data_IF_007159067027
#
_entry.id   IF_007159067027
#
_cell.length_a   1.000
_cell.length_b   1.000
_cell.length_c   1.000
_cell.angle_alpha   90.00
_cell.angle_beta   90.00
_cell.angle_gamma   90.00
#
_symmetry.space_group_name_H-M   'P 1'
#
loop_
_entity.id
_entity.type
_entity.pdbx_description
1 polymer ?
#
# COMPACT_ATOMS: atom_id res chain seq x y z
N UNK A 1 -27.02 -23.85 3.19
CA UNK A 1 -26.21 -22.55 2.17
C UNK A 1 -26.77 -21.13 2.28
N UNK A 2 -28.83 -21.50 2.75
CA UNK A 2 -29.45 -20.68 2.92
C UNK A 2 -30.10 -19.55 4.22
N UNK A 3 -29.22 -20.28 5.17
CA UNK A 3 -29.14 -19.66 6.57
C UNK A 3 -28.20 -18.76 6.92
N UNK A 4 -27.17 -18.39 5.99
CA UNK A 4 -26.12 -18.05 5.99
C UNK A 4 -26.41 -16.97 5.34
N UNK A 5 -26.84 -16.67 4.18
CA UNK A 5 -27.47 -15.76 3.08
C UNK A 5 -28.40 -15.07 4.10
N UNK A 6 -29.60 -15.16 4.85
CA UNK A 6 -30.56 -14.74 5.78
C UNK A 6 -29.98 -13.59 7.16
N UNK A 7 -28.93 -14.32 7.44
CA UNK A 7 -27.81 -13.85 8.99
C UNK A 7 -27.31 -12.62 8.31
N UNK A 8 -26.31 -12.79 6.89
CA UNK A 8 -25.58 -11.79 6.41
C UNK A 8 -26.49 -10.54 5.68
N UNK A 9 -27.93 -10.47 5.44
CA UNK A 9 -29.04 -9.75 5.24
C UNK A 9 -29.43 -9.38 6.29
N UNK A 10 -29.74 -9.50 7.10
CA UNK A 10 -29.99 -9.14 8.57
C UNK A 10 -29.20 -8.26 9.18
N UNK A 11 -27.77 -8.50 9.09
CA UNK A 11 -26.28 -8.10 9.63
C UNK A 11 -26.53 -6.69 8.86
N UNK A 12 -26.17 -6.70 7.41
CA UNK A 12 -26.31 -5.30 6.45
C UNK A 12 -27.44 -4.72 7.25
N UNK A 13 -28.60 -5.05 7.22
CA UNK A 13 -30.07 -4.23 7.31
C UNK A 13 -29.51 -3.58 9.17
N UNK A 14 -29.31 -4.10 9.91
CA UNK A 14 -28.74 -3.94 11.42
C UNK A 14 -28.05 -2.62 10.76
N UNK A 15 -26.73 -2.94 10.38
CA UNK A 15 -25.79 -1.30 9.97
C UNK A 15 -26.19 -0.45 9.49
N UNK A 16 -27.38 -0.79 8.52
CA UNK A 16 -27.83 0.99 7.28
C UNK A 16 -28.63 1.27 8.61
N UNK A 17 -29.44 0.61 9.64
CA UNK A 17 -30.44 1.33 10.61
C UNK A 17 -29.45 1.77 11.66
N UNK A 18 -28.63 1.19 12.20
CA UNK A 18 -27.98 1.82 13.57
C UNK A 18 -27.16 3.02 13.27
N UNK A 19 -26.80 3.16 12.06
CA UNK A 19 -25.86 4.34 11.22
C UNK A 19 -24.41 3.73 11.74
N UNK A 20 -23.86 3.01 12.25
CA UNK A 20 -22.64 1.98 12.20
C UNK A 20 -21.63 1.49 10.69
N UNK A 21 -22.19 1.98 10.13
CA UNK A 21 -21.36 1.88 8.76
C UNK A 21 -20.22 1.85 8.37
N UNK A 22 -19.87 2.62 9.04
CA UNK A 22 -18.41 3.76 8.27
C UNK A 22 -17.00 3.25 9.75
N UNK A 23 -17.30 3.47 10.75
CA UNK A 23 -16.49 2.94 11.83
C UNK A 23 -15.56 1.74 12.06
N UNK A 24 -16.55 0.44 11.21
CA UNK A 24 -16.22 -0.66 11.43
C UNK A 24 -15.00 -1.05 10.61
N UNK A 25 -15.26 -0.95 9.61
CA UNK A 25 -14.05 -1.03 8.27
C UNK A 25 -12.57 -0.90 8.13
N UNK A 26 -12.39 0.20 8.60
CA UNK A 26 -10.92 0.38 8.83
C UNK A 26 -10.07 0.34 10.23
N UNK A 27 -10.58 -0.12 10.79
CA UNK A 27 -9.60 -0.65 12.31
C UNK A 27 -8.35 -0.90 11.98
N UNK A 28 -7.90 -1.81 10.97
CA UNK A 28 -6.75 -1.81 10.73
C UNK A 28 -5.78 -1.09 10.70
N UNK A 29 -6.24 0.34 9.90
CA UNK A 29 -5.45 1.33 10.15
C UNK A 29 -4.59 1.78 11.38
N UNK A 30 -5.48 1.65 12.37
CA UNK A 30 -5.12 1.46 13.86
C UNK A 30 -3.97 0.30 14.65
N UNK A 31 -4.24 -0.90 14.00
CA UNK A 31 -3.41 -1.35 14.44
C UNK A 31 -1.72 -1.49 13.50
N UNK A 32 -2.29 -1.22 12.19
CA UNK A 32 -0.60 -1.04 11.51
C UNK A 32 0.24 0.49 11.90
N UNK A 33 -0.35 1.09 12.32
CA UNK A 33 0.43 2.30 13.12
C UNK A 33 0.56 1.72 14.25
N UNK A 34 0.06 1.27 15.40
CA UNK A 34 0.56 0.58 16.73
C UNK A 34 1.48 -0.67 16.35
N UNK A 35 1.35 -1.48 15.74
CA UNK A 35 2.72 -2.35 15.16
C UNK A 35 3.89 -1.70 14.93
N UNK A 36 3.74 -0.59 14.19
CA UNK A 36 4.95 0.20 13.31
C UNK A 36 5.54 0.47 14.28
N UNK A 37 5.29 1.13 15.86
CA UNK A 37 5.47 2.13 16.56
C UNK A 37 5.94 1.20 17.89
N UNK A 38 5.00 -0.15 18.08
CA UNK A 38 5.88 -0.95 18.75
C UNK A 38 7.15 -1.66 18.44
N UNK A 39 7.08 -1.65 16.83
CA UNK A 39 8.52 -2.03 15.96
C UNK A 39 9.91 -1.33 16.14
N UNK A 40 9.75 -0.11 16.00
CA UNK A 40 10.75 0.84 15.92
C UNK A 40 10.43 1.97 17.38
N UNK A 41 9.36 2.22 17.75
CA UNK A 41 9.52 3.82 18.51
C UNK A 41 8.70 4.73 17.74
N UNK A 42 7.91 6.04 18.24
CA UNK A 42 8.06 6.97 17.74
C UNK A 42 9.32 7.96 17.27
N UNK A 43 10.17 7.70 18.13
CA UNK A 43 11.00 8.05 17.68
C UNK A 43 12.27 7.93 16.80
N UNK A 44 11.80 6.49 16.27
CA UNK A 44 12.88 6.46 15.01
C UNK A 44 12.20 7.15 13.81
N UNK A 45 11.31 7.52 13.78
CA UNK A 45 10.52 8.97 12.81
C UNK A 45 10.46 9.86 13.50
N UNK A 46 10.70 10.20 14.42
CA UNK A 46 10.72 11.77 14.76
C UNK A 46 12.17 11.97 13.81
N UNK A 47 11.13 13.43 13.09
CA UNK A 47 11.97 14.79 11.97
C UNK A 47 13.18 13.97 11.23
N UNK A 48 12.08 13.14 10.81
CA UNK A 48 12.04 11.88 9.33
C UNK A 48 11.55 12.48 8.60
N UNK A 49 11.22 11.73 7.17
CA UNK A 49 10.79 12.50 6.05
C UNK A 49 10.16 11.23 5.40
N UNK A 50 8.80 11.55 5.56
CA UNK A 50 8.05 10.55 5.16
C UNK A 50 6.83 10.75 4.05
N UNK A 51 6.67 9.78 3.64
CA UNK A 51 5.52 9.65 1.75
C UNK A 51 4.64 8.98 2.62
N UNK A 52 3.68 9.30 2.20
CA UNK A 52 2.02 8.68 2.26
C UNK A 52 1.56 8.62 0.54
N UNK A 53 1.55 7.75 -0.23
CA UNK A 53 0.92 7.29 -1.04
C UNK A 53 -0.50 6.85 -1.07
N UNK A 54 -1.83 7.69 -1.71
CA UNK A 54 -3.02 7.34 -1.86
C UNK A 54 -4.01 8.23 -0.39
N UNK A 55 -3.63 9.11 0.43
CA UNK A 55 -3.86 9.17 1.40
C UNK A 55 -5.33 9.09 1.74
N UNK A 56 -6.07 9.41 0.55
CA UNK A 56 -7.62 9.78 0.01
C UNK A 56 -8.32 10.62 1.42
N UNK A 57 -8.36 9.94 2.77
CA UNK A 57 -9.45 10.69 3.54
C UNK A 57 -8.44 11.29 4.70
N UNK A 58 -7.16 11.26 4.69
CA UNK A 58 -5.98 11.76 5.41
C UNK A 58 -6.24 10.99 6.56
N UNK A 59 -7.04 10.35 7.26
CA UNK A 59 -7.27 9.55 8.48
C UNK A 59 -5.39 8.48 8.84
N UNK A 60 -4.94 8.57 7.74
CA UNK A 60 -3.77 7.50 8.11
C UNK A 60 -2.18 9.13 7.92
N UNK A 61 -2.68 10.02 7.10
CA UNK A 61 -1.93 11.02 7.18
C UNK A 61 -1.68 11.70 9.04
N UNK A 62 -3.37 12.20 9.40
CA UNK A 62 -3.26 12.74 10.73
C UNK A 62 -2.55 11.72 12.05
N UNK A 63 -2.67 10.29 11.27
CA UNK A 63 -1.94 9.67 12.68
C UNK A 63 -0.34 9.91 12.24
N UNK A 64 0.14 9.70 10.96
CA UNK A 64 2.07 10.01 10.33
C UNK A 64 2.30 11.32 10.83
N UNK A 65 0.82 12.27 10.85
CA UNK A 65 1.82 13.55 11.72
C UNK A 65 2.13 13.55 13.24
N UNK A 66 1.71 12.56 14.12
CA UNK A 66 2.07 12.39 15.28
C UNK A 66 3.64 12.04 14.96
N UNK A 67 3.71 11.68 14.39
CA UNK A 67 5.50 11.14 14.40
C UNK A 67 6.71 12.70 13.63
N UNK A 68 6.03 13.59 14.03
CA UNK A 68 6.59 14.78 13.59
C UNK A 68 7.79 14.89 12.51
N UNK A 69 7.16 14.87 11.53
CA UNK A 69 8.01 14.27 10.76
C UNK A 69 8.93 15.83 9.97
N UNK A 70 10.08 15.80 9.36
CA UNK A 70 10.92 17.03 8.91
C UNK A 70 10.39 17.67 7.75
N UNK A 71 9.85 16.46 7.37
CA UNK A 71 8.84 17.05 5.90
C UNK A 71 7.75 15.64 5.61
N UNK A 72 6.79 16.24 5.48
CA UNK A 72 5.20 15.13 4.82
C UNK A 72 4.84 15.34 3.28
N UNK A 73 5.40 13.84 2.89
CA UNK A 73 4.94 14.55 1.58
C UNK A 73 3.72 13.33 0.88
N UNK A 74 2.44 13.61 0.25
CA UNK A 74 1.23 13.17 0.37
C UNK A 74 1.56 13.44 -1.53
N UNK A 75 0.97 12.21 -1.98
CA UNK A 75 0.70 11.62 -3.57
C UNK A 75 -0.65 11.04 -3.43
N UNK A 76 -1.36 11.28 -4.28
CA UNK A 76 -2.25 10.41 -4.82
C UNK A 76 -3.01 11.17 -6.04
N UNK A 77 -3.79 10.29 -6.85
CA UNK A 77 -3.80 10.39 -8.44
C UNK A 77 -4.89 11.73 -8.42
N UNK A 78 -4.59 12.15 -9.47
CA UNK A 78 -5.37 14.01 -9.86
C UNK A 78 -6.63 12.98 -9.98
N UNK A 79 -7.72 13.46 -8.75
CA UNK A 79 -9.03 12.44 -8.91
C UNK A 79 -10.51 13.88 -9.68
N UNK A 80 -11.48 13.00 -10.46
CA UNK A 80 -11.89 13.59 -11.02
C UNK A 80 -13.46 14.01 -10.43
N UNK A 81 -13.46 13.29 -9.31
CA UNK A 81 -14.19 13.64 -7.82
C UNK A 81 -13.79 14.06 -7.34
N UNK A 82 -13.76 15.84 -6.91
CA UNK A 82 -12.99 16.45 -6.02
C UNK A 82 -13.46 15.41 -4.68
N UNK A 83 -12.65 14.81 -4.30
CA UNK A 83 -12.19 14.20 -2.83
C UNK A 83 -11.98 15.95 -2.09
N UNK A 84 -13.05 15.74 -1.52
CA UNK A 84 -12.88 17.16 -0.29
C UNK A 84 -11.26 16.66 0.13
N UNK A 85 -10.40 17.68 0.26
CA UNK A 85 -9.39 17.71 0.82
C UNK A 85 -8.87 18.54 1.82
N UNK A 86 -10.27 18.48 2.63
CA UNK A 86 -9.97 19.72 3.48
C UNK A 86 -9.17 19.73 4.47
N UNK A 87 -9.39 18.05 5.00
CA UNK A 87 -8.40 17.67 6.07
C UNK A 87 -6.77 17.73 5.63
N UNK A 88 -6.59 18.36 4.72
CA UNK A 88 -5.34 18.84 4.21
C UNK A 88 -4.33 20.51 5.05
N UNK A 89 -5.53 21.04 5.00
CA UNK A 89 -5.99 22.49 5.98
C UNK A 89 -5.37 22.08 7.44
N UNK A 90 -6.22 21.02 7.92
CA UNK A 90 -5.89 20.36 9.22
C UNK A 90 -4.82 20.08 10.07
N UNK A 91 -3.66 19.67 9.25
CA UNK A 91 -2.42 18.91 9.14
C UNK A 91 -1.71 20.34 9.38
N UNK A 92 -0.66 20.27 10.65
CA UNK A 92 0.18 21.13 11.06
C UNK A 92 1.75 21.21 11.00
N UNK A 93 2.07 19.93 10.01
CA UNK A 93 3.73 19.48 9.41
C UNK A 93 3.21 20.34 8.43
N UNK A 94 5.20 20.30 7.98
CA UNK A 94 5.57 21.11 6.55
C UNK A 94 5.46 20.01 5.84
N UNK A 95 4.00 19.94 4.86
CA UNK A 95 3.58 19.31 3.87
C UNK A 95 3.61 19.53 3.05
N UNK A 96 3.58 18.79 1.62
CA UNK A 96 3.25 18.59 0.44
C UNK A 96 2.58 17.88 -0.55
N UNK A 97 1.45 18.20 -1.29
CA UNK A 97 0.64 17.28 -2.09
C UNK A 97 0.83 17.13 -2.95
N UNK A 98 1.02 16.62 -3.54
CA UNK A 98 1.30 15.72 -5.11
C UNK A 98 0.38 15.38 -5.89
N UNK A 99 -0.33 15.90 -6.98
CA UNK A 99 -1.85 15.39 -7.72
C UNK A 99 -0.74 14.12 -8.66
N UNK A 100 -0.42 13.05 -8.78
CA UNK A 100 0.26 12.30 -9.43
C UNK A 100 0.00 10.92 -9.19
N UNK A 101 -0.06 9.81 -10.36
CA UNK A 101 -0.07 8.37 -10.08
C UNK A 101 1.05 8.54 -10.07
N UNK A 102 1.72 7.63 -8.67
CA UNK A 102 3.42 7.78 -8.27
C UNK A 102 4.17 6.47 -9.66
N UNK A 103 3.63 5.86 -10.06
CA UNK A 103 3.97 4.63 -10.62
C UNK A 103 4.44 5.19 -12.32
N UNK A 104 3.73 6.55 -12.60
CA UNK A 104 3.88 7.08 -13.67
C UNK A 104 4.38 8.37 -13.80
N UNK A 105 4.68 8.93 -12.75
CA UNK A 105 5.51 10.32 -12.09
C UNK A 105 7.09 9.98 -13.40
N UNK A 106 7.09 10.86 -14.06
CA UNK A 106 7.88 11.74 -15.15
C UNK A 106 9.69 11.11 -14.23
N UNK A 107 10.67 10.97 -14.65
CA UNK A 107 12.05 10.51 -13.82
C UNK A 107 12.19 11.71 -12.99
N UNK A 108 12.38 12.87 -14.03
CA UNK A 108 12.56 14.41 -13.54
C UNK A 108 11.55 14.59 -11.63
N UNK A 109 10.22 14.40 -11.70
CA UNK A 109 9.22 14.21 -10.96
C UNK A 109 9.59 13.52 -9.82
N UNK A 110 9.77 12.31 -10.44
CA UNK A 110 10.21 11.31 -9.48
C UNK A 110 11.55 11.35 -8.69
N UNK A 111 12.20 12.14 -9.27
CA UNK A 111 14.16 12.32 -8.44
C UNK A 111 13.68 13.68 -7.61
N UNK A 112 12.92 14.31 -7.97
CA UNK A 112 12.97 15.22 -7.34
C UNK A 112 12.35 15.68 -6.01
N UNK A 113 11.61 14.62 -5.71
CA UNK A 113 10.79 14.07 -4.51
C UNK A 113 11.62 13.56 -2.91
N UNK A 114 13.03 13.17 -3.80
CA UNK A 114 13.95 12.66 -3.07
C UNK A 114 13.99 11.26 -2.53
N UNK A 115 14.16 10.73 -1.53
CA UNK A 115 14.51 9.60 -0.49
C UNK A 115 13.25 9.85 1.05
N UNK A 116 12.65 8.71 1.43
CA UNK A 116 11.67 8.66 2.53
C UNK A 116 12.22 7.69 3.54
N UNK A 117 12.43 7.77 4.88
CA UNK A 117 12.62 6.85 5.89
C UNK A 117 11.52 6.38 6.19
N UNK A 118 10.55 6.48 6.00
CA UNK A 118 9.03 5.85 5.96
C UNK A 118 8.03 6.27 4.83
N UNK A 119 7.84 5.00 4.32
CA UNK A 119 6.74 4.87 3.04
C UNK A 119 5.46 4.32 3.66
N UNK A 120 3.99 5.12 3.87
CA UNK A 120 3.14 4.64 4.08
C UNK A 120 1.91 4.10 2.51
N UNK A 121 2.28 3.03 2.44
CA UNK A 121 1.81 2.56 1.46
C UNK A 121 0.06 1.17 1.12
N UNK A 122 -1.38 2.14 1.35
CA UNK A 122 -2.21 1.08 2.09
C UNK A 122 -3.20 1.32 0.72
N UNK A 123 -3.88 0.16 0.81
CA UNK A 123 -4.91 0.35 -0.02
C UNK A 123 -4.99 0.57 -1.63
N UNK A 124 -3.53 0.69 -2.25
CA UNK A 124 -3.31 1.29 -2.95
C UNK A 124 -2.89 -0.30 -4.29
N UNK A 125 -2.14 -0.96 -3.46
CA UNK A 125 -0.81 -2.03 -4.58
C UNK A 125 -1.88 -2.57 -5.78
N UNK A 126 -3.13 -3.26 -5.18
CA UNK A 126 -4.42 -3.89 -6.06
C UNK A 126 -4.77 -3.26 -6.70
N UNK A 127 -4.82 -1.80 -7.45
CA UNK A 127 -4.91 -0.97 -8.23
C UNK A 127 -4.68 -0.77 -9.41
N UNK A 128 -3.39 -1.25 -9.05
CA UNK A 128 -2.13 -1.28 -10.24
C UNK A 128 -1.91 -2.33 -10.97
N UNK A 129 -1.84 -2.24 -12.23
CA UNK A 129 -1.35 -3.63 -13.04
C UNK A 129 0.53 -4.24 -12.75
N UNK A 130 0.84 -3.00 -12.54
CA UNK A 130 2.18 -3.35 -12.53
C UNK A 130 3.18 -3.12 -11.39
N UNK A 131 2.32 -4.11 -10.57
CA UNK A 131 3.02 -4.40 -8.64
C UNK A 131 4.11 -4.26 -8.50
N UNK A 132 5.02 -5.20 -9.09
CA UNK A 132 6.40 -5.27 -8.57
C UNK A 132 6.99 -4.18 -9.06
N UNK A 133 6.88 -3.60 -10.29
CA UNK A 133 7.45 -2.32 -10.83
C UNK A 133 6.94 -1.46 -9.54
N UNK A 134 5.68 -1.47 -9.38
CA UNK A 134 5.73 -0.31 -8.08
C UNK A 134 6.28 -0.60 -6.29
N UNK A 135 6.38 -1.38 -6.01
CA UNK A 135 7.11 -1.72 -5.15
C UNK A 135 8.45 -1.65 -5.25
N UNK A 136 9.41 -2.08 -6.24
CA UNK A 136 10.44 -1.48 -6.71
C UNK A 136 10.73 -0.05 -6.91
N UNK A 137 9.75 0.86 -7.20
CA UNK A 137 9.87 2.03 -6.93
C UNK A 137 9.46 2.69 -5.36
N UNK A 138 9.21 1.65 -4.99
CA UNK A 138 9.09 2.24 -3.49
C UNK A 138 10.68 2.28 -2.62
N UNK A 139 10.90 0.91 -2.59
CA UNK A 139 11.86 0.66 -2.03
C UNK A 139 13.72 1.40 -2.38
N UNK A 140 13.27 2.14 -4.10
CA UNK A 140 14.55 2.91 -4.63
C UNK A 140 14.20 4.41 -3.78
N UNK A 141 12.91 4.43 -3.46
CA UNK A 141 13.03 5.81 -2.99
C UNK A 141 12.88 5.51 -1.26
N UNK A 142 12.96 4.28 -0.58
CA UNK A 142 13.66 4.55 0.56
C UNK A 142 15.20 4.61 0.93
N UNK A 143 15.33 5.21 1.84
CA UNK A 143 17.14 5.77 2.82
C UNK A 143 17.42 4.05 3.20
N UNK A 144 18.57 4.29 2.81
CA UNK A 144 18.90 2.84 3.79
C UNK A 144 18.29 2.48 5.78
N UNK A 145 17.72 1.78 5.73
CA UNK A 145 17.22 1.72 7.10
C UNK A 145 15.61 2.37 6.85
N UNK A 146 15.30 3.12 5.80
CA UNK A 146 14.10 3.08 5.90
C UNK A 146 12.94 1.83 5.72
N UNK A 147 11.70 2.34 6.16
CA UNK A 147 10.71 1.28 6.45
C UNK A 147 9.54 1.55 5.20
N UNK A 148 8.42 0.32 4.68
CA UNK A 148 7.63 0.22 4.31
C UNK A 148 6.57 0.20 5.41
N UNK A 149 5.38 0.88 4.83
CA UNK A 149 4.23 -0.05 5.35
C UNK A 149 3.78 -0.43 4.38
N UNK A 150 3.00 -1.70 4.10
CA UNK A 150 2.43 -1.93 2.97
C UNK A 150 0.94 -2.75 3.42
N UNK A 151 -0.35 -2.67 2.65
CA UNK A 151 -1.47 -2.79 3.06
C UNK A 151 -1.96 -3.33 1.41
N UNK A 152 -2.58 -3.97 1.25
CA UNK A 152 -3.17 -4.64 0.51
C UNK A 152 -4.40 -5.68 0.21
N UNK A 153 -5.38 -5.83 -0.51
CA UNK A 153 -5.69 -6.46 -1.17
C UNK A 153 -5.45 -7.73 -1.51
N UNK A 154 -5.72 -8.90 -1.46
CA UNK A 154 -5.30 -9.90 -2.06
C UNK A 154 -6.49 -10.70 -2.38
N UNK A 155 -6.30 -12.51 -3.22
CA UNK A 155 -7.04 -13.15 -3.65
C UNK A 155 -8.03 -13.56 -2.68
N UNK A 156 -9.38 -13.99 -2.83
CA UNK A 156 -10.06 -14.53 -2.00
C UNK A 156 -10.26 -16.24 -2.28
N UNK A 157 -9.53 -16.46 -3.47
CA UNK A 157 -9.33 -18.18 -3.65
C UNK A 157 -8.16 -18.77 -2.39
N UNK A 158 -8.88 -19.62 -1.27
CA UNK A 158 -8.02 -19.66 -0.37
C UNK A 158 -6.87 -21.04 -0.96
N UNK A 159 -6.52 -21.73 -2.43
CA UNK A 159 -6.31 -22.32 -2.64
C UNK A 159 -4.84 -21.67 -3.29
N UNK A 160 -5.06 -20.40 -3.52
CA UNK A 160 -3.71 -19.85 -4.30
C UNK A 160 -3.39 -18.97 -3.39
N UNK A 161 -3.76 -19.03 -1.86
CA UNK A 161 -2.85 -17.95 -0.76
C UNK A 161 -1.47 -18.09 -0.34
N UNK A 162 -0.93 -19.34 -0.79
CA UNK A 162 0.25 -20.00 -1.06
C UNK A 162 1.03 -19.71 -2.37
N UNK A 163 0.37 -19.46 -3.28
CA UNK A 163 1.13 -19.61 -4.85
C UNK A 163 0.99 -18.05 -5.33
N UNK A 164 2.12 -18.02 -6.33
CA UNK A 164 2.54 -16.55 -6.35
C UNK A 164 1.66 -16.33 -7.99
N UNK A 165 0.40 -15.72 -7.24
CA UNK A 165 -0.44 -15.31 -8.46
C UNK A 165 -0.78 -14.36 -8.51
N UNK A 166 -1.88 -13.99 -9.48
CA UNK A 166 -2.49 -12.74 -9.43
C UNK A 166 -4.24 -12.91 -10.20
N UNK A 167 -4.80 -12.34 -9.47
CA UNK A 167 -6.07 -12.75 -10.01
C UNK A 167 -6.73 -11.43 -10.58
N UNK A 168 -7.27 -11.41 -11.99
CA UNK A 168 -7.31 -10.17 -12.97
C UNK A 168 -8.47 -9.84 -12.40
N UNK A 169 -9.40 -8.99 -12.28
CA UNK A 169 -11.00 -8.24 -12.10
C UNK A 169 -11.11 -7.28 -13.36
N UNK A 170 -11.85 -7.23 -14.39
CA UNK A 170 -12.53 -6.18 -14.74
C UNK A 170 -12.86 -4.89 -14.05
N UNK A 171 -13.16 -3.61 -14.51
CA UNK A 171 -13.58 -2.43 -14.09
C UNK A 171 -15.39 -3.41 -13.35
N UNK A 172 -16.18 -3.13 -11.99
CA UNK A 172 -16.64 -3.61 -11.73
C UNK A 172 -17.15 -4.96 -11.29
N UNK A 173 -16.51 -5.93 -12.00
CA UNK A 173 -16.56 -7.57 -11.09
C UNK A 173 -15.71 -7.42 -9.95
N UNK A 174 -15.20 -6.59 -9.35
CA UNK A 174 -14.65 -6.31 -8.21
C UNK A 174 -15.52 -5.15 -6.89
N UNK A 175 -16.20 -6.07 -6.52
CA UNK A 175 -17.07 -4.69 -5.62
C UNK A 175 -17.26 -3.30 -5.83
N UNK A 176 -18.09 -3.54 -7.24
CA UNK A 176 -18.43 -2.36 -7.90
C UNK A 176 -17.48 -1.48 -8.18
N UNK A 177 -16.36 -1.45 -8.12
CA UNK A 177 -14.95 -0.18 -8.53
C UNK A 177 -14.93 0.06 -10.25
N UNK A 178 -14.70 0.92 -10.40
CA UNK A 178 -14.71 1.32 -11.48
C UNK A 178 -13.45 1.38 -12.59
N UNK A 179 -12.20 0.64 -11.70
CA UNK A 179 -11.15 0.46 -12.33
C UNK A 179 -10.04 -0.67 -12.07
N UNK A 180 -9.75 -1.29 -13.18
CA UNK A 180 -9.42 -2.63 -12.51
C UNK A 180 -8.20 -2.86 -11.74
N UNK A 181 -9.07 -4.22 -10.84
CA UNK A 181 -8.26 -4.62 -9.64
C UNK A 181 -7.85 -6.00 -10.07
N UNK A 182 -6.48 -5.63 -9.87
CA UNK A 182 -5.23 -6.70 -10.00
C UNK A 182 -5.10 -7.23 -8.18
N UNK A 183 -5.89 -8.66 -7.95
CA UNK A 183 -5.45 -9.23 -6.14
C UNK A 183 -4.22 -10.00 -6.52
N UNK A 184 -3.29 -9.78 -5.88
CA UNK A 184 -2.10 -10.92 -5.89
C UNK A 184 -2.60 -11.62 -4.80
N UNK A 185 -1.63 -13.01 -4.38
CA UNK A 185 -1.66 -13.45 -3.89
C UNK A 185 -1.17 -13.11 -2.45
N UNK A 186 -1.17 -13.19 -0.91
CA UNK A 186 -0.01 -12.81 -0.06
C UNK A 186 1.63 -13.16 -0.67
N UNK A 187 1.07 -14.88 -1.17
CA UNK A 187 2.60 -15.09 -1.22
C UNK A 187 3.24 -14.19 -2.39
N UNK A 188 2.72 -14.14 -3.63
CA UNK A 188 3.00 -13.01 -4.13
C UNK A 188 3.67 -11.42 -3.67
N UNK A 189 3.04 -11.28 -3.35
CA UNK A 189 3.58 -9.60 -2.55
C UNK A 189 4.67 -9.85 -1.47
N UNK A 190 5.00 -11.23 -0.72
CA UNK A 190 5.75 -11.22 0.22
C UNK A 190 7.08 -11.40 -1.19
N UNK A 191 7.05 -12.52 -2.03
CA UNK A 191 8.02 -13.13 -3.20
C UNK A 191 8.41 -11.37 -3.74
N UNK A 192 7.58 -10.47 -4.13
CA UNK A 192 7.54 -9.15 -4.80
C UNK A 192 8.70 -8.23 -3.41
N UNK A 193 8.11 -8.23 -2.41
CA UNK A 193 9.27 -7.63 -1.74
C UNK A 193 10.99 -7.95 -1.67
N UNK A 194 10.76 -9.28 -0.90
CA UNK A 194 11.74 -10.15 -1.22
C UNK A 194 12.96 -9.91 -2.40
N UNK A 195 12.26 -10.42 -3.61
CA UNK A 195 13.04 -9.87 -5.24
C UNK A 195 13.27 -8.49 -5.00
N UNK A 196 12.81 -7.66 -4.43
CA UNK A 196 13.16 -5.79 -5.03
C UNK A 196 14.28 -5.25 -3.82
N UNK A 197 14.54 -7.02 -2.35
CA UNK A 197 15.50 -6.55 -1.51
C UNK A 197 14.93 -6.00 -0.32
N UNK A 198 14.03 -5.79 0.16
CA UNK A 198 13.70 -6.33 1.47
C UNK A 198 13.50 -7.82 2.13
N UNK A 199 13.98 -7.81 3.46
CA UNK A 199 14.65 -9.14 3.75
C UNK A 199 14.18 -9.19 5.32
N UNK A 200 13.83 -8.26 6.00
CA UNK A 200 12.86 -8.32 6.95
C UNK A 200 11.34 -7.64 6.84
N UNK A 201 10.99 -9.00 6.75
CA UNK A 201 9.66 -8.12 6.52
C UNK A 201 8.46 -8.90 7.58
N UNK A 202 7.83 -8.18 8.16
CA UNK A 202 6.63 -8.18 9.52
C UNK A 202 5.93 -8.54 8.89
N UNK A 203 4.91 -9.65 9.23
CA UNK A 203 3.76 -9.95 8.95
C UNK A 203 2.41 -9.18 9.83
N UNK A 204 1.42 -8.06 9.55
CA UNK A 204 0.89 -7.81 10.66
C UNK A 204 -0.23 -9.26 11.34
N UNK A 205 0.02 -9.45 12.31
CA UNK A 205 -1.06 -10.85 12.91
C UNK A 205 -1.71 -9.90 13.38
N UNK A 206 -2.35 -8.93 13.96
CA UNK A 206 -3.65 -8.43 14.10
C UNK A 206 -4.50 -8.24 13.36
N UNK A 207 -4.08 -7.64 11.93
CA UNK A 207 -4.42 -7.22 10.76
C UNK A 207 -5.20 -8.82 10.09
N UNK A 208 -4.35 -9.66 10.42
CA UNK A 208 -4.22 -11.32 9.75
C UNK A 208 -6.03 -11.83 10.74
N UNK A 209 -5.76 -11.59 11.62
CA UNK A 209 -6.77 -11.68 12.78
C UNK A 209 -8.48 -11.27 12.27
N UNK A 210 -8.06 -9.88 12.05
CA UNK A 210 -9.37 -9.22 11.82
C UNK A 210 -10.00 -9.57 10.54
N UNK A 211 -8.92 -10.30 9.47
CA UNK A 211 -9.74 -10.38 8.25
C UNK A 211 -10.10 -11.81 8.27
N UNK A 212 -9.20 -12.60 8.77
CA UNK A 212 -10.04 -13.92 8.89
C UNK A 212 -11.37 -13.97 9.71
N UNK A 213 -11.95 -13.34 10.62
CA UNK A 213 -13.16 -12.88 11.07
C UNK A 213 -14.11 -12.27 10.44
N UNK A 214 -13.96 -11.28 9.17
CA UNK A 214 -14.29 -10.85 8.26
C UNK A 214 -14.67 -11.32 7.21
N UNK A 215 -13.75 -12.71 6.57
CA UNK A 215 -13.62 -12.75 5.42
C UNK A 215 -13.40 -11.95 4.58
N UNK A 216 -12.27 -10.81 4.77
CA UNK A 216 -11.87 -9.92 3.82
C UNK A 216 -9.87 -10.90 4.16
N UNK A 217 -10.32 -11.14 2.77
CA UNK A 217 -8.78 -11.19 2.56
C UNK A 217 -7.72 -10.04 2.07
N UNK A 218 -6.62 -9.76 2.71
CA UNK A 218 -5.74 -8.71 2.62
C UNK A 218 -4.44 -8.96 3.66
N UNK A 219 -3.70 -9.10 3.12
CA UNK A 219 -2.13 -8.82 3.53
C UNK A 219 -1.94 -7.17 4.05
N UNK A 220 -1.42 -6.93 5.33
CA UNK A 220 -0.55 -6.00 5.45
C UNK A 220 0.77 -6.65 6.45
N UNK A 221 1.72 -6.08 5.72
CA UNK A 221 3.16 -6.07 6.56
C UNK A 221 3.79 -4.88 6.54
N UNK A 222 4.93 -4.93 7.62
CA UNK A 222 6.11 -3.77 7.39
C UNK A 222 7.10 -4.34 6.91
N UNK A 223 7.93 -3.74 6.38
CA UNK A 223 9.19 -4.06 5.35
C UNK A 223 10.67 -2.80 5.63
N UNK A 224 11.76 -3.56 6.13
CA UNK A 224 12.51 -2.25 5.77
C UNK A 224 13.95 -2.69 4.93
N UNK A 225 14.56 -1.91 4.37
CA UNK A 225 15.67 -1.83 3.89
C UNK A 225 16.63 -1.90 4.03
N UNK A 226 17.69 -2.86 4.38
CA UNK A 226 18.72 -2.95 5.17
C UNK A 226 19.70 -3.25 4.18
N UNK A 227 20.46 -3.24 3.18
CA UNK A 227 21.00 -3.05 2.43
C UNK A 227 21.52 -1.42 1.94
N UNK A 228 22.79 -1.44 1.83
CA UNK A 228 23.27 -0.29 1.24
C UNK A 228 22.49 0.37 0.49
N UNK A 229 22.65 1.86 0.30
CA UNK A 229 21.62 2.45 -0.67
C UNK A 229 21.63 2.26 -2.14
N UNK A 230 21.47 1.13 -2.53
CA UNK A 230 21.90 0.34 -3.66
C UNK A 230 20.07 0.49 -4.40
N UNK A 231 20.28 0.79 -5.54
CA UNK A 231 18.41 0.58 -6.01
C UNK A 231 18.27 -0.65 -6.37
N UNK A 232 17.06 -1.15 -6.13
CA UNK A 232 16.92 -2.41 -6.84
C UNK A 232 17.17 -2.67 -8.07
N UNK A 233 18.17 -3.68 -7.78
CA UNK A 233 18.32 -4.15 -9.45
C UNK A 233 17.85 -5.34 -9.98
N UNK A 234 17.17 -6.00 -9.56
CA UNK A 234 16.24 -7.15 -9.68
C UNK A 234 15.87 -6.76 -10.77
N UNK A 235 14.99 -5.50 -11.60
CA UNK A 235 14.54 -5.42 -12.90
C UNK A 235 14.77 -5.52 -13.76
N UNK A 236 15.81 -4.38 -13.16
CA UNK A 236 16.74 -2.95 -14.72
C UNK A 236 18.01 -4.38 -14.81
N UNK A 237 18.90 -4.61 -13.84
CA UNK A 237 19.96 -5.22 -13.85
C UNK A 237 19.60 -6.56 -14.84
N UNK A 238 18.63 -7.39 -14.46
CA UNK A 238 17.93 -8.45 -15.87
C UNK A 238 17.25 -7.97 -16.87
N UNK A 239 16.32 -7.19 -16.92
CA UNK A 239 16.04 -6.55 -18.33
C UNK A 239 17.57 -6.21 -19.25
N UNK A 240 18.08 -4.80 -18.65
CA UNK A 240 19.65 -4.75 -19.20
C UNK A 240 20.39 -6.07 -20.08
N UNK A 241 20.49 -6.78 -18.96
CA UNK A 241 21.62 -7.84 -18.99
C UNK A 241 20.70 -9.28 -19.89
N UNK A 242 19.60 -9.22 -20.26
CA UNK A 242 19.14 -10.21 -20.77
C UNK A 242 17.69 -9.47 -21.34
N UNK A 243 18.32 -8.25 -22.15
CA UNK A 243 17.40 -7.45 -22.94
C UNK A 243 17.57 -8.38 -24.40
N UNK A 244 16.62 -9.52 -24.54
CA UNK A 244 17.11 -10.27 -25.79
C UNK A 244 16.60 -8.95 -27.39
N UNK A 245 17.75 -8.77 -27.69
CA UNK A 245 17.66 -7.72 -29.35
C UNK A 245 16.83 -8.67 -30.43
N UNK A 246 15.52 -8.79 -30.17
CA UNK A 246 14.93 -9.39 -31.38
C UNK A 246 15.11 -8.53 -32.22
N UNK A 247 15.66 -9.01 -33.19
CA UNK A 247 15.38 -8.28 -34.72
C UNK A 247 16.77 -7.07 -34.65
N UNK A 248 18.26 -7.57 -34.65
CA UNK A 248 19.28 -6.99 -35.38
C UNK A 248 19.52 -7.85 -36.65
N UNK A 249 18.50 -7.48 -37.25
CA UNK A 249 18.91 -7.95 -38.70
C UNK A 249 19.35 -6.35 -39.58
N UNK A 250 20.56 -6.48 -39.66
CA UNK A 250 21.11 -6.47 -41.16
C UNK A 250 21.00 -4.70 -41.66
#
# INVERSE_FOLDING_TARGET
>A
MMINNIIWYIKRLYRKISGSGSKDTWQFRDYLYKELIDLYGKEYFHNKRILEIGPRDGEDSKRLEELNPSEFVLIDLPDKEAINKEWLGDLKSNHKFIQANFLYMSQEDYDSIGKFDLIYFTGVLYHNPEQLRFIQKIYDKLNFGGVVVLESATTRKRKFINENVVEIHHPKSYRNTTTISHLPSKQAILSWLDMVGFKEIFISKSHEKENYNTKNVRLACIAKKNKDDMPSSYYEKDLKENAFIIGGSN
#
